data_IF_464859254056
#
_entry.id   IF_464859254056
#
_cell.length_a   1.000
_cell.length_b   1.000
_cell.length_c   1.000
_cell.angle_alpha   90.00
_cell.angle_beta   90.00
_cell.angle_gamma   90.00
#
_symmetry.space_group_name_H-M   'P 1'
#
loop_
_entity.id
_entity.type
_entity.pdbx_description
1 polymer ?
#
# COMPACT_ATOMS: atom_id res chain seq x y z
N UNK A 1 54.58 -77.14 1.85
CA UNK A 1 53.04 -77.16 1.93
C UNK A 1 52.82 -75.74 2.39
N UNK A 2 52.64 -74.46 1.44
CA UNK A 2 52.14 -73.34 1.83
C UNK A 2 50.49 -73.32 1.75
N UNK A 3 50.56 -72.85 2.92
CA UNK A 3 49.15 -72.37 3.73
C UNK A 3 48.88 -70.79 2.73
N UNK A 4 47.63 -71.01 1.90
CA UNK A 4 47.05 -69.81 1.21
C UNK A 4 46.00 -68.86 2.61
N UNK A 5 46.35 -68.08 2.67
CA UNK A 5 45.32 -67.27 4.08
C UNK A 5 44.73 -66.53 2.78
N UNK A 6 43.25 -67.09 2.77
CA UNK A 6 42.61 -65.94 2.01
C UNK A 6 41.81 -64.83 2.92
N UNK A 7 42.46 -63.73 2.88
CA UNK A 7 41.66 -62.37 3.47
C UNK A 7 40.38 -62.28 3.09
N UNK A 8 39.04 -62.71 3.40
CA UNK A 8 37.79 -62.00 3.12
C UNK A 8 37.60 -60.63 3.23
N UNK A 9 38.12 -60.10 2.40
CA UNK A 9 38.00 -58.49 2.85
C UNK A 9 36.05 -57.98 2.53
N UNK A 10 35.30 -58.56 3.52
CA UNK A 10 34.18 -58.22 3.84
C UNK A 10 33.80 -56.43 4.11
N UNK A 11 33.73 -56.34 2.56
CA UNK A 11 33.42 -54.45 2.24
C UNK A 11 31.82 -54.84 3.15
N UNK A 12 31.27 -53.87 4.52
CA UNK A 12 30.22 -53.48 4.47
C UNK A 12 30.18 -52.04 3.74
N UNK A 13 29.12 -52.32 2.84
CA UNK A 13 28.89 -51.13 2.40
C UNK A 13 27.70 -50.75 3.19
N UNK A 14 27.70 -50.02 4.05
CA UNK A 14 27.10 -48.72 4.25
C UNK A 14 26.16 -47.98 3.80
N UNK A 15 25.00 -48.87 3.34
CA UNK A 15 24.01 -48.00 2.63
C UNK A 15 23.44 -47.32 3.82
N UNK A 16 23.59 -45.98 3.33
CA UNK A 16 22.85 -44.73 4.33
C UNK A 16 21.65 -44.33 3.53
N UNK A 17 20.66 -45.36 4.33
CA UNK A 17 19.71 -44.86 3.92
C UNK A 17 19.40 -43.58 4.28
N UNK A 18 19.19 -42.43 3.30
CA UNK A 18 19.26 -41.29 3.67
C UNK A 18 17.44 -41.34 3.64
N UNK A 19 17.16 -40.65 5.10
CA UNK A 19 15.75 -41.28 5.61
C UNK A 19 14.78 -39.78 5.03
N UNK A 20 14.73 -40.13 3.55
CA UNK A 20 13.01 -39.04 3.20
C UNK A 20 12.40 -38.60 4.13
N UNK A 21 12.22 -37.35 4.41
CA UNK A 21 11.50 -36.42 5.65
C UNK A 21 10.60 -35.74 4.19
N UNK A 22 9.08 -35.94 4.43
CA UNK A 22 8.49 -34.95 3.45
C UNK A 22 7.85 -33.91 4.64
N UNK A 23 7.80 -32.41 4.00
CA UNK A 23 7.72 -31.56 4.81
C UNK A 23 7.81 -29.75 3.82
N UNK A 24 7.76 -28.98 4.35
CA UNK A 24 8.12 -27.82 4.13
C UNK A 24 10.02 -27.26 4.00
N UNK A 25 10.11 -27.69 2.79
CA UNK A 25 11.45 -27.07 2.89
C UNK A 25 12.25 -25.59 2.76
N UNK A 26 10.77 -24.54 2.50
CA UNK A 26 10.98 -23.24 2.47
C UNK A 26 11.51 -22.82 3.52
N UNK A 27 12.28 -22.11 3.65
CA UNK A 27 13.13 -21.34 5.03
C UNK A 27 12.63 -20.16 5.47
N UNK A 28 12.18 -19.71 4.53
CA UNK A 28 10.81 -18.49 4.72
C UNK A 28 9.45 -18.57 5.36
N UNK A 29 9.02 -19.93 5.59
CA UNK A 29 7.75 -20.65 5.88
C UNK A 29 7.29 -20.65 7.22
N UNK A 30 6.45 -20.00 7.40
CA UNK A 30 5.93 -20.43 9.02
C UNK A 30 6.14 -21.72 9.69
N UNK A 31 5.90 -22.77 8.99
CA UNK A 31 6.02 -24.62 8.53
C UNK A 31 6.90 -24.76 8.75
N UNK A 32 8.28 -24.31 8.18
CA UNK A 32 9.76 -24.64 7.75
C UNK A 32 9.90 -25.90 8.50
N UNK A 33 10.48 -26.81 8.19
CA UNK A 33 10.89 -27.89 8.45
C UNK A 33 12.61 -28.41 8.14
N UNK A 34 13.68 -28.20 9.31
CA UNK A 34 15.07 -28.31 8.45
C UNK A 34 15.40 -29.97 8.31
N UNK A 35 14.58 -30.43 8.88
CA UNK A 35 14.66 -32.26 8.71
C UNK A 35 14.82 -32.92 7.52
N UNK A 36 13.21 -31.84 6.62
CA UNK A 36 12.57 -32.47 5.32
C UNK A 36 13.89 -32.44 4.15
N UNK A 37 13.78 -33.26 3.64
CA UNK A 37 14.06 -33.67 2.59
C UNK A 37 13.79 -33.84 1.24
N UNK A 38 12.45 -33.69 1.57
CA UNK A 38 11.45 -33.27 0.15
C UNK A 38 10.27 -32.65 0.45
N UNK A 39 10.17 -31.35 -0.10
CA UNK A 39 8.99 -30.70 -0.35
C UNK A 39 7.62 -31.21 -0.68
N UNK A 40 6.64 -31.36 0.96
CA UNK A 40 5.44 -31.97 0.44
C UNK A 40 3.97 -30.76 -0.34
N UNK A 41 4.74 -29.74 -0.59
CA UNK A 41 3.50 -28.76 -0.60
C UNK A 41 3.05 -28.40 0.25
N UNK A 42 3.43 -28.35 1.94
CA UNK A 42 2.66 -27.62 2.84
C UNK A 42 3.58 -26.70 3.98
N UNK A 43 3.88 -25.47 2.48
CA UNK A 43 4.40 -24.46 2.93
C UNK A 43 3.68 -23.50 2.94
N UNK A 44 3.88 -22.58 4.40
CA UNK A 44 2.69 -21.63 4.44
C UNK A 44 3.33 -19.98 4.32
N UNK A 45 3.87 -19.40 3.41
CA UNK A 45 4.06 -18.16 3.28
C UNK A 45 3.53 -17.55 4.08
N UNK A 46 3.85 -16.60 4.86
CA UNK A 46 3.05 -15.39 4.90
C UNK A 46 3.47 -13.98 4.32
N UNK A 47 2.77 -13.43 3.81
CA UNK A 47 3.00 -12.35 3.01
C UNK A 47 1.76 -11.04 1.98
N UNK A 48 2.37 -10.61 1.33
CA UNK A 48 1.27 -9.92 0.83
C UNK A 48 0.88 -10.45 -0.46
N UNK A 49 -0.19 -10.77 -1.33
CA UNK A 49 -0.58 -11.86 -2.02
C UNK A 49 -1.40 -10.68 -3.13
N UNK A 50 -1.66 -9.75 -2.93
CA UNK A 50 -2.04 -8.54 -4.13
C UNK A 50 -0.65 -8.47 -4.96
N UNK A 51 -0.86 -8.75 -6.36
CA UNK A 51 0.06 -8.33 -7.39
C UNK A 51 0.25 -6.74 -7.84
N UNK A 52 -0.93 -5.96 -6.98
CA UNK A 52 -0.60 -4.40 -7.16
C UNK A 52 0.18 -3.96 -6.07
N UNK A 53 0.64 -4.62 -5.15
CA UNK A 53 0.95 -3.65 -3.65
C UNK A 53 2.75 -3.72 -4.37
N UNK A 54 2.76 -2.96 -3.37
CA UNK A 54 4.56 -2.48 -3.39
C UNK A 54 5.13 -3.66 -2.81
N UNK A 55 4.81 -4.24 -2.38
CA UNK A 55 5.50 -5.56 -1.33
C UNK A 55 4.93 -6.79 -1.61
N UNK A 56 4.43 -6.91 -2.40
CA UNK A 56 3.77 -7.85 -3.65
C UNK A 56 4.82 -9.55 -3.47
N UNK A 57 4.60 -10.17 -2.60
CA UNK A 57 5.10 -11.63 -2.21
C UNK A 57 4.40 -12.96 -3.13
N UNK A 58 5.09 -12.83 -4.27
CA UNK A 58 4.11 -13.95 -5.59
C UNK A 58 4.30 -15.97 -4.72
N UNK A 59 4.96 -15.37 -3.85
CA UNK A 59 5.21 -17.08 -2.75
C UNK A 59 3.88 -17.08 -1.53
N UNK A 60 3.52 -15.68 -1.63
CA UNK A 60 2.51 -16.02 0.21
C UNK A 60 1.25 -16.62 -0.23
N UNK A 61 0.60 -17.87 0.32
CA UNK A 61 -0.89 -18.28 0.30
C UNK A 61 -0.94 -17.71 1.84
N UNK A 62 -0.87 -17.06 2.77
CA UNK A 62 -1.67 -16.34 3.54
C UNK A 62 -1.33 -14.97 3.75
N UNK A 63 -2.33 -14.19 3.52
CA UNK A 63 -2.31 -12.88 3.28
C UNK A 63 -1.72 -12.03 5.02
N UNK A 64 -0.43 -11.37 4.87
CA UNK A 64 -0.31 -10.99 6.27
C UNK A 64 -1.49 -9.89 6.46
N UNK A 65 -1.71 -9.24 5.67
CA UNK A 65 -2.70 -7.97 6.67
C UNK A 65 -1.85 -6.61 5.92
N UNK A 66 -0.56 -6.58 5.55
CA UNK A 66 0.08 -5.54 5.82
C UNK A 66 0.53 -5.06 3.98
N UNK A 67 -0.65 -5.48 2.90
CA UNK A 67 -0.23 -4.96 1.48
C UNK A 67 -0.04 -3.05 1.56
N UNK A 68 1.20 -3.18 1.02
CA UNK A 68 1.33 -1.49 0.88
C UNK A 68 0.51 -0.90 -0.63
N UNK A 69 0.20 -0.15 -0.86
CA UNK A 69 -0.26 0.62 -2.53
C UNK A 69 0.42 1.67 -2.09
N UNK A 70 0.91 2.61 -3.38
CA UNK A 70 1.11 3.47 -3.93
C UNK A 70 -0.04 4.69 -3.74
N UNK A 71 -0.25 5.92 -3.54
CA UNK A 71 -0.85 7.47 -3.84
C UNK A 71 -0.99 7.63 -5.25
N UNK A 72 0.58 7.15 -6.10
CA UNK A 72 0.52 7.80 -7.37
C UNK A 72 -0.41 7.03 -8.35
N UNK A 73 -0.99 8.13 -8.70
CA UNK A 73 -2.06 8.28 -10.15
C UNK A 73 -2.97 8.85 -9.37
N UNK A 74 -4.13 8.91 -10.81
CA UNK A 74 -4.90 9.66 -10.59
C UNK A 74 -6.18 8.91 -9.71
N UNK A 75 -7.06 9.88 -8.94
CA UNK A 75 -8.06 9.52 -7.92
C UNK A 75 -9.42 10.41 -8.19
N UNK A 76 -10.54 9.88 -8.11
CA UNK A 76 -11.77 10.59 -8.46
C UNK A 76 -12.62 10.45 -6.93
N UNK A 77 -13.02 11.41 -6.70
CA UNK A 77 -13.66 11.76 -5.52
C UNK A 77 -14.68 11.24 -5.23
N UNK A 78 -15.34 10.11 -4.52
CA UNK A 78 -17.01 9.47 -4.51
C UNK A 78 -17.55 10.28 -3.21
N UNK A 79 -17.06 10.48 -2.19
CA UNK A 79 -17.63 11.26 -1.05
C UNK A 79 -16.58 12.04 -0.34
N UNK A 80 -17.58 12.82 0.08
CA UNK A 80 -17.11 14.37 1.07
C UNK A 80 -18.23 14.70 1.91
N UNK A 81 -17.65 14.12 3.54
CA UNK A 81 -18.89 14.45 4.43
C UNK A 81 -18.09 15.59 5.50
N UNK A 82 -17.95 16.26 5.32
CA UNK A 82 -18.05 17.45 6.38
C UNK A 82 -19.39 17.39 6.97
N UNK A 83 -19.13 17.07 8.66
CA UNK A 83 -20.36 17.09 9.58
C UNK A 83 -21.49 16.47 9.68
N UNK A 84 -21.16 14.78 8.58
CA UNK A 84 -21.86 13.55 8.40
C UNK A 84 -22.89 13.85 6.91
N UNK A 85 -22.69 15.30 6.60
CA UNK A 85 -23.52 15.18 5.31
C UNK A 85 -22.47 15.25 4.11
N UNK A 86 -22.72 14.58 3.24
CA UNK A 86 -22.18 13.86 2.14
C UNK A 86 -22.57 15.46 0.87
N UNK A 87 -21.88 16.07 0.48
CA UNK A 87 -21.17 17.09 -0.48
C UNK A 87 -21.04 17.04 -1.65
N UNK A 88 -20.32 16.34 -2.02
CA UNK A 88 -19.55 15.74 -3.44
C UNK A 88 -20.37 15.89 -4.01
N UNK A 89 -21.94 15.75 -4.35
CA UNK A 89 -23.20 15.52 -5.55
C UNK A 89 -22.98 17.30 -5.69
N UNK A 90 -22.70 18.01 -4.56
CA UNK A 90 -22.54 19.45 -5.24
C UNK A 90 -21.38 20.35 -6.31
N UNK A 91 -20.50 19.28 -6.28
CA UNK A 91 -19.34 19.41 -7.39
C UNK A 91 -19.49 18.59 -8.65
N UNK A 92 -19.79 18.61 -9.86
CA UNK A 92 -19.98 18.33 -11.34
C UNK A 92 -18.37 16.70 -10.95
N UNK A 93 -17.17 17.75 -10.17
CA UNK A 93 -15.92 16.04 -10.37
C UNK A 93 -15.38 16.87 -9.22
N UNK A 94 -14.07 15.97 -8.79
CA UNK A 94 -13.10 16.19 -8.25
C UNK A 94 -12.21 15.12 -7.96
N UNK A 95 -11.21 15.58 -8.83
CA UNK A 95 -10.05 14.96 -9.27
C UNK A 95 -8.86 14.65 -8.18
N UNK A 96 -8.06 14.09 -7.95
CA UNK A 96 -6.77 14.25 -7.35
C UNK A 96 -5.83 13.44 -8.05
N UNK A 97 -4.88 13.78 -8.45
CA UNK A 97 -3.39 13.57 -8.96
C UNK A 97 -2.16 13.27 -8.30
N UNK A 98 -1.91 12.82 -7.53
CA UNK A 98 -0.82 11.92 -6.80
C UNK A 98 0.60 11.57 -7.88
N UNK A 99 1.90 12.23 -7.76
CA UNK A 99 2.89 11.80 -8.83
C UNK A 99 4.05 11.17 -8.12
N UNK A 100 5.06 10.52 -8.36
CA UNK A 100 6.06 9.88 -7.99
C UNK A 100 7.24 10.93 -7.29
N UNK A 101 7.11 12.02 -7.46
CA UNK A 101 8.01 13.30 -7.50
C UNK A 101 7.69 13.66 -5.57
N UNK A 102 6.49 13.05 -5.07
CA UNK A 102 6.16 13.55 -3.83
C UNK A 102 4.84 14.68 -4.42
N UNK A 103 4.58 15.31 -5.33
CA UNK A 103 3.92 16.02 -5.83
C UNK A 103 2.24 15.71 -5.76
N UNK A 104 1.54 17.02 -5.81
CA UNK A 104 0.25 16.27 -5.97
C UNK A 104 -0.69 17.62 -6.52
N UNK A 105 -2.00 17.77 -7.44
CA UNK A 105 -2.37 18.73 -7.80
C UNK A 105 -3.78 17.87 -7.66
N UNK A 106 -5.20 19.19 -7.14
CA UNK A 106 -6.49 18.31 -7.13
C UNK A 106 -7.31 19.40 -8.47
N UNK A 107 -8.35 18.99 -8.78
CA UNK A 107 -9.02 19.67 -9.86
C UNK A 107 -10.24 19.76 -9.27
N UNK A 108 -11.10 20.90 -9.35
CA UNK A 108 -12.53 20.37 -8.52
C UNK A 108 -13.14 21.43 -9.63
N UNK A 109 -14.21 20.41 -10.19
CA UNK A 109 -14.90 20.95 -11.46
C UNK A 109 -16.57 21.50 -10.96
N UNK A 110 -16.86 22.77 -11.62
CA UNK A 110 -18.22 23.71 -11.48
C UNK A 110 -18.78 22.99 -10.63
N UNK A 111 -19.55 23.74 -9.83
CA UNK A 111 -20.99 23.26 -9.56
C UNK A 111 -22.11 23.80 -9.97
N UNK A 112 -23.35 23.33 -10.32
CA UNK A 112 -24.27 23.67 -10.91
C UNK A 112 -24.41 24.93 -11.12
N UNK A 113 -23.85 25.81 -10.12
CA UNK A 113 -23.83 27.40 -10.18
C UNK A 113 -23.18 28.13 -10.62
N UNK A 114 -22.04 27.65 -11.32
CA UNK A 114 -20.68 28.11 -11.95
C UNK A 114 -20.18 28.94 -10.83
N UNK A 115 -20.57 28.76 -10.17
CA UNK A 115 -19.37 29.43 -8.96
C UNK A 115 -18.34 28.52 -8.39
N UNK A 116 -17.17 29.12 -8.09
CA UNK A 116 -16.11 28.75 -7.24
C UNK A 116 -15.48 27.67 -7.51
N UNK A 117 -14.60 27.02 -8.44
CA UNK A 117 -13.98 25.77 -8.31
C UNK A 117 -12.37 26.49 -7.79
N UNK A 118 -11.71 26.37 -7.36
CA UNK A 118 -10.29 25.88 -7.04
C UNK A 118 -9.39 25.02 -7.18
N UNK A 119 -8.30 24.84 -8.15
CA UNK A 119 -7.21 24.18 -7.99
C UNK A 119 -6.46 24.41 -7.11
N UNK A 120 -6.02 23.19 -6.65
CA UNK A 120 -4.85 22.99 -5.61
C UNK A 120 -3.35 22.12 -6.02
N UNK A 121 -2.55 22.62 -5.07
CA UNK A 121 -1.40 21.89 -5.43
C UNK A 121 -0.29 22.19 -4.09
N UNK A 122 0.60 21.28 -3.99
CA UNK A 122 1.40 21.13 -3.46
C UNK A 122 2.51 19.34 -3.51
N UNK A 123 2.86 18.89 -2.35
CA UNK A 123 3.30 18.03 -1.83
C UNK A 123 2.80 17.31 -1.00
N UNK A 124 2.93 15.87 -0.76
CA UNK A 124 2.31 15.11 0.04
C UNK A 124 3.35 14.16 0.31
N UNK A 125 3.40 13.59 1.71
CA UNK A 125 4.18 12.48 2.46
C UNK A 125 3.50 11.70 3.28
N UNK A 126 3.26 10.21 3.09
CA UNK A 126 2.81 9.09 3.60
C UNK A 126 3.92 8.57 4.39
N UNK A 127 3.48 8.42 5.35
CA UNK A 127 4.27 7.31 6.55
C UNK A 127 4.44 5.67 5.99
N UNK A 128 6.09 5.21 6.68
CA UNK A 128 6.04 3.92 6.22
C UNK A 128 5.31 2.45 6.27
N UNK A 129 4.12 3.27 6.97
CA UNK A 129 2.94 1.87 7.33
C UNK A 129 2.26 2.39 6.02
N UNK A 130 1.66 3.07 5.53
CA UNK A 130 0.58 3.49 4.36
C UNK A 130 -0.36 4.20 5.28
N UNK A 131 -0.69 4.26 6.36
CA UNK A 131 -1.38 4.57 7.57
C UNK A 131 -1.89 5.87 7.73
N UNK A 132 -0.96 6.84 7.05
CA UNK A 132 -1.05 8.31 7.71
C UNK A 132 -0.15 9.03 6.43
N UNK A 133 -1.29 10.19 5.47
CA UNK A 133 -0.93 10.88 4.56
C UNK A 133 -0.86 12.65 5.15
N UNK A 134 0.46 13.36 5.06
CA UNK A 134 0.24 14.91 4.93
C UNK A 134 0.36 14.84 3.71
N UNK A 135 -0.72 15.71 2.98
CA UNK A 135 -0.52 16.82 2.17
C UNK A 135 -0.37 18.46 2.45
N UNK A 136 0.34 19.03 1.81
CA UNK A 136 1.04 20.16 1.63
C UNK A 136 0.64 21.15 0.61
N UNK A 137 -0.38 21.80 0.96
CA UNK A 137 -0.55 22.75 -0.32
C UNK A 137 0.12 23.96 -0.48
N UNK A 138 0.68 24.04 -1.48
CA UNK A 138 1.33 25.08 -2.19
C UNK A 138 1.09 26.48 -2.71
N UNK A 139 0.14 26.09 -3.55
CA UNK A 139 -0.55 27.26 -4.41
C UNK A 139 -1.88 26.55 -4.47
N UNK A 140 -2.84 27.90 -4.86
CA UNK A 140 -4.12 27.27 -5.51
C UNK A 140 -4.24 28.61 -7.02
N UNK A 141 -5.36 28.25 -7.23
CA UNK A 141 -5.86 28.70 -8.63
C UNK A 141 -7.36 28.88 -8.12
N UNK A 142 -7.86 30.00 -8.38
CA UNK A 142 -9.07 30.51 -7.88
C UNK A 142 -10.00 30.34 -9.83
N UNK A 143 -9.33 30.08 -10.42
CA UNK A 143 -9.98 29.88 -12.04
C UNK A 143 -10.25 31.04 -12.60
N UNK A 144 -9.85 32.09 -12.18
CA UNK A 144 -10.59 33.65 -11.69
C UNK A 144 -9.67 34.91 -13.26
N UNK A 145 -8.76 34.20 -13.76
CA UNK A 145 -7.94 34.37 -14.81
C UNK A 145 -6.45 35.41 -13.83
N UNK A 146 -6.20 34.83 -12.82
CA UNK A 146 -4.99 35.59 -11.87
C UNK A 146 -3.58 34.78 -11.77
N UNK A 147 -4.05 33.07 -12.21
CA UNK A 147 -3.40 32.09 -12.72
C UNK A 147 -3.67 31.40 -11.17
N UNK A 148 -1.83 31.21 -11.02
CA UNK A 148 -1.30 30.20 -9.62
C UNK A 148 -1.30 31.17 -8.98
N UNK A 149 -1.62 31.17 -7.33
CA UNK A 149 -1.23 31.99 -6.29
C UNK A 149 -0.60 30.99 -5.20
N UNK A 150 0.43 31.74 -4.93
CA UNK A 150 1.35 31.60 -3.59
C UNK A 150 0.38 31.13 -2.25
N UNK A 151 0.20 30.03 -1.59
CA UNK A 151 -0.48 29.86 -0.47
C UNK A 151 0.27 30.40 0.49
N UNK A 152 1.65 30.96 0.59
CA UNK A 152 2.73 31.95 1.56
C UNK A 152 3.82 30.69 2.09
N UNK A 153 4.21 30.82 2.96
CA UNK A 153 4.55 29.75 4.09
C UNK A 153 4.24 28.53 4.42
N UNK A 154 4.59 27.13 3.42
CA UNK A 154 3.47 26.06 3.77
C UNK A 154 3.13 25.44 4.99
N UNK A 155 2.11 25.75 5.18
CA UNK A 155 1.16 25.18 6.07
C UNK A 155 0.71 23.72 5.95
N UNK A 156 1.08 22.87 6.92
CA UNK A 156 0.74 21.70 6.64
C UNK A 156 -1.19 21.80 6.64
N UNK A 157 -1.51 21.55 5.34
CA UNK A 157 -3.22 22.17 5.89
C UNK A 157 -4.01 20.72 5.79
N UNK A 158 -2.91 19.41 6.14
CA UNK A 158 -4.05 18.13 5.91
C UNK A 158 -3.45 16.88 6.85
N UNK A 159 -3.25 16.79 8.13
CA UNK A 159 -2.73 15.46 8.14
C UNK A 159 -4.18 13.97 8.26
N UNK A 160 -4.09 13.03 7.86
CA UNK A 160 -4.85 12.51 7.52
C UNK A 160 -4.69 10.86 8.09
N UNK A 161 -5.37 10.49 8.73
CA UNK A 161 -5.59 9.06 9.16
C UNK A 161 -6.46 8.63 7.63
N UNK A 162 -5.44 7.17 7.02
CA UNK A 162 -6.21 6.88 5.73
C UNK A 162 -5.97 5.15 5.58
N UNK A 163 -6.91 4.90 5.18
CA UNK A 163 -7.09 3.53 4.71
C UNK A 163 -6.29 3.65 3.03
N UNK A 164 -5.58 2.60 2.53
CA UNK A 164 -5.34 2.74 1.16
C UNK A 164 -5.44 1.59 0.91
N UNK A 165 -5.98 1.29 -0.26
CA UNK A 165 -5.72 -0.19 -1.49
C UNK A 165 -5.63 0.04 -2.88
N UNK A 166 -5.08 -0.68 -3.22
CA UNK A 166 -5.10 -0.42 -4.97
C UNK A 166 -5.95 0.45 -5.41
N UNK A 167 -7.44 0.54 -5.40
CA UNK A 167 -8.23 0.57 -6.03
C UNK A 167 -9.45 1.60 -5.65
N UNK A 168 -8.89 1.76 -3.81
CA UNK A 168 -10.04 2.87 -3.14
C UNK A 168 -9.08 3.48 -2.04
N UNK A 169 -9.10 5.18 -1.50
CA UNK A 169 -8.55 5.35 -0.88
C UNK A 169 -9.41 6.47 -0.32
N UNK A 170 -9.62 6.26 1.22
CA UNK A 170 -10.83 6.65 2.39
C UNK A 170 -9.25 7.45 3.34
N UNK A 171 -10.17 8.09 4.27
CA UNK A 171 -9.61 8.87 5.21
C UNK A 171 -10.68 9.43 5.92
N UNK A 172 -9.79 10.05 7.22
CA UNK A 172 -10.39 11.14 8.38
C UNK A 172 -9.50 12.20 8.66
N UNK A 173 -10.27 13.15 7.99
CA UNK A 173 -8.86 14.28 8.12
C UNK A 173 -8.78 14.94 9.48
N UNK A 174 -8.17 15.09 10.10
CA UNK A 174 -8.09 16.17 11.45
C UNK A 174 -7.18 17.19 11.02
N UNK A 175 -8.50 18.35 11.37
CA UNK A 175 -7.50 19.12 11.27
C UNK A 175 -6.66 19.93 12.17
N UNK A 176 -5.31 20.57 11.88
CA UNK A 176 -4.74 20.46 12.73
C UNK A 176 -4.65 21.94 13.63
N UNK A 177 -5.50 22.56 13.16
CA UNK A 177 -5.23 24.14 13.19
C UNK A 177 -6.41 24.56 14.53
N UNK A 178 -7.79 23.47 13.78
CA UNK A 178 -8.97 23.83 14.84
C UNK A 178 -9.60 22.46 15.99
N UNK A 179 -9.27 22.98 17.53
CA UNK A 179 -9.22 21.66 18.07
C UNK A 179 -11.16 21.68 18.51
N UNK A 180 -11.84 22.44 17.53
CA UNK A 180 -13.58 22.43 17.78
C UNK A 180 -14.08 21.67 16.12
N UNK A 181 -13.23 20.96 15.55
CA UNK A 181 -13.82 21.07 14.32
C UNK A 181 -13.28 19.42 13.66
N UNK A 182 -14.48 18.74 13.87
CA UNK A 182 -14.96 18.09 12.51
C UNK A 182 -14.11 17.15 11.74
N UNK A 183 -14.24 16.35 12.31
CA UNK A 183 -13.52 14.96 11.24
C UNK A 183 -14.33 15.10 9.76
N UNK A 184 -13.54 15.06 8.70
CA UNK A 184 -13.85 15.18 7.37
C UNK A 184 -14.07 13.97 6.86
N UNK A 185 -15.05 13.45 6.61
CA UNK A 185 -14.79 11.92 5.82
C UNK A 185 -14.48 11.95 4.53
N UNK A 186 -14.03 11.08 3.87
CA UNK A 186 -13.86 11.32 2.61
C UNK A 186 -13.25 9.99 1.90
N UNK A 187 -13.65 9.69 0.71
CA UNK A 187 -13.24 8.66 -0.40
C UNK A 187 -12.95 8.94 -1.59
N UNK A 188 -11.94 8.25 -2.06
CA UNK A 188 -11.41 8.49 -3.38
C UNK A 188 -11.27 7.18 -3.59
N UNK A 189 -11.54 6.64 -5.34
CA UNK A 189 -11.29 5.50 -6.61
C UNK A 189 -10.86 5.92 -7.47
N UNK A 190 -9.67 4.78 -7.82
CA UNK A 190 -8.67 4.93 -8.66
C UNK A 190 -9.36 5.15 -10.17
N UNK A 191 -8.84 6.03 -10.74
CA UNK A 191 -9.49 6.16 -12.29
C UNK A 191 -8.30 5.80 -13.43
N UNK A 192 -6.66 5.46 -13.11
CA UNK A 192 -5.71 4.80 -13.84
C UNK A 192 -4.72 5.80 -13.54
#
# INVERSE_FOLDING_TARGET
MKKLIIFIFSIVLLESCDKEVEGCTDINATNYNSEATIDDGSCIVIGCPDPNAINYNPDAVEDSGNCLFTLVGTWEGVSWIPNGNNIIQNYDGFTLHCYSDSTWNSHTLPNWNGNNYADYRGTYFINNNHTECTFTTTHFNLNNGNGWLDYGPATPINHFSMELTYSSYSGILISSTDTTLNSFEFSFVRVE
#
